data_IF_751238393425
#
_entry.id   IF_751238393425
#
_cell.length_a   1.000
_cell.length_b   1.000
_cell.length_c   1.000
_cell.angle_alpha   90.00
_cell.angle_beta   90.00
_cell.angle_gamma   90.00
#
_symmetry.space_group_name_H-M   'P 1'
#
loop_
_entity.id
_entity.type
_entity.pdbx_description
1 polymer ?
#
# COMPACT_ATOMS: atom_id res chain seq x y z
N UNK A 1 60.47 -1.45 2.64
CA UNK A 1 60.33 -2.22 1.72
C UNK A 1 58.73 -2.89 1.17
N UNK A 2 58.84 -1.83 -0.38
CA UNK A 2 57.91 -2.25 -1.04
C UNK A 2 56.66 -2.13 -0.83
N UNK A 3 55.86 -0.66 -1.12
CA UNK A 3 54.78 -0.39 -2.23
C UNK A 3 54.03 -1.69 -2.61
N UNK A 4 52.99 -1.57 -3.27
CA UNK A 4 52.13 -2.03 -4.29
C UNK A 4 50.27 -1.50 -4.51
N UNK A 5 50.40 -0.13 -4.95
CA UNK A 5 49.40 0.39 -5.38
C UNK A 5 48.75 -0.74 -6.95
N UNK A 6 47.64 -1.00 -7.00
CA UNK A 6 47.27 -1.15 -8.43
C UNK A 6 45.98 -0.32 -8.69
N UNK A 7 45.60 0.71 -9.45
CA UNK A 7 44.73 1.30 -10.47
C UNK A 7 43.73 0.22 -10.63
N UNK A 8 42.54 0.25 -10.55
CA UNK A 8 41.74 -0.11 -12.01
C UNK A 8 40.91 0.31 -12.21
N UNK A 9 41.15 1.86 -13.03
CA UNK A 9 39.78 3.14 -13.69
C UNK A 9 39.14 2.39 -14.86
N UNK A 10 38.31 2.26 -14.90
CA UNK A 10 37.00 1.99 -15.80
C UNK A 10 35.70 3.10 -15.91
N UNK A 11 36.15 4.26 -16.38
CA UNK A 11 34.92 5.21 -16.99
C UNK A 11 34.90 4.35 -18.27
N UNK A 12 33.66 4.34 -18.38
CA UNK A 12 32.97 4.88 -20.69
C UNK A 12 31.40 5.33 -20.31
N UNK A 13 31.76 6.35 -20.84
CA UNK A 13 30.44 7.07 -20.82
C UNK A 13 30.52 7.40 -22.09
N UNK A 14 29.20 7.38 -23.30
CA UNK A 14 29.03 7.59 -24.60
C UNK A 14 28.31 6.71 -25.32
N UNK A 15 27.09 6.69 -25.45
CA UNK A 15 26.47 8.24 -25.87
C UNK A 15 24.78 7.37 -26.09
N UNK A 16 23.11 8.44 -26.49
CA UNK A 16 21.92 8.58 -26.60
C UNK A 16 21.72 7.76 -27.76
N UNK A 17 20.54 6.88 -27.83
CA UNK A 17 19.22 7.29 -28.08
C UNK A 17 18.05 7.05 -27.94
N UNK A 18 17.26 7.78 -27.71
CA UNK A 18 15.80 7.30 -27.34
C UNK A 18 14.29 6.16 -27.22
N UNK A 19 14.20 6.06 -26.24
CA UNK A 19 13.17 4.95 -26.24
C UNK A 19 12.55 5.22 -25.17
N UNK A 20 11.29 6.13 -25.42
CA UNK A 20 9.77 6.06 -24.75
C UNK A 20 9.44 5.55 -24.39
N UNK A 21 8.39 5.05 -23.29
CA UNK A 21 7.31 3.88 -22.81
C UNK A 21 7.33 2.98 -22.65
N UNK A 22 7.74 3.05 -21.02
CA UNK A 22 7.24 2.35 -20.19
C UNK A 22 7.85 2.39 -18.63
N UNK A 23 6.72 3.45 -17.91
CA UNK A 23 7.15 3.32 -16.19
C UNK A 23 6.76 2.25 -15.90
N UNK A 24 7.37 1.09 -16.00
CA UNK A 24 7.63 0.10 -15.14
C UNK A 24 8.54 0.45 -14.09
N UNK A 25 7.45 0.79 -12.98
CA UNK A 25 7.52 1.11 -11.22
C UNK A 25 8.74 -0.42 -10.95
N UNK A 26 9.77 -0.51 -11.63
CA UNK A 26 10.74 -1.21 -10.88
C UNK A 26 11.39 -1.25 -9.40
N UNK A 27 9.97 -0.89 -8.44
CA UNK A 27 11.10 -0.71 -7.43
C UNK A 27 12.00 -1.65 -6.99
N UNK A 28 12.96 -0.84 -6.56
CA UNK A 28 14.09 -1.80 -5.80
C UNK A 28 14.18 -1.99 -4.81
N UNK A 29 14.87 -3.18 -4.38
CA UNK A 29 14.54 -3.36 -2.56
C UNK A 29 15.25 -2.67 -1.80
N UNK A 30 15.85 -1.42 -2.59
CA UNK A 30 17.01 -1.01 -2.10
C UNK A 30 16.10 0.29 -1.60
N UNK A 31 15.10 1.09 -2.12
CA UNK A 31 14.09 1.80 -1.50
C UNK A 31 13.24 1.84 -0.87
N UNK A 32 12.91 2.31 0.39
CA UNK A 32 12.56 2.41 1.53
C UNK A 32 10.85 1.87 1.26
N UNK A 33 9.90 2.08 0.43
CA UNK A 33 8.84 1.66 0.24
C UNK A 33 8.91 0.11 -0.50
N UNK A 34 9.96 -0.08 -1.43
CA UNK A 34 10.11 -1.66 -1.60
C UNK A 34 10.39 -2.68 -0.53
N UNK A 35 11.34 -2.25 0.31
CA UNK A 35 11.01 -2.89 1.69
C UNK A 35 9.72 -2.79 2.60
N UNK A 36 9.01 -2.08 2.73
CA UNK A 36 7.75 -2.02 3.39
C UNK A 36 6.55 -2.66 2.53
N UNK A 37 6.66 -2.64 1.26
CA UNK A 37 5.97 -4.01 0.70
C UNK A 37 6.22 -5.80 0.88
N UNK A 38 7.33 -5.43 0.66
CA UNK A 38 7.98 -6.79 0.97
C UNK A 38 7.57 -7.30 2.62
N UNK A 39 7.92 -6.61 3.58
CA UNK A 39 7.20 -6.57 4.64
C UNK A 39 5.89 -7.17 5.21
N UNK A 40 5.28 -6.49 3.98
CA UNK A 40 3.41 -6.93 4.30
C UNK A 40 2.95 -8.09 3.60
N UNK A 41 3.65 -7.89 2.82
CA UNK A 41 3.46 -9.74 1.75
C UNK A 41 4.05 -10.72 2.77
N UNK A 42 5.15 -10.50 3.31
CA UNK A 42 5.35 -11.56 4.51
C UNK A 42 4.75 -11.81 5.27
N UNK A 43 4.14 -10.44 6.33
CA UNK A 43 3.06 -10.57 7.32
C UNK A 43 1.75 -11.65 7.22
N UNK A 44 1.21 -10.25 5.74
CA UNK A 44 0.09 -11.42 5.54
C UNK A 44 0.23 -13.21 4.87
N UNK A 45 1.38 -13.21 4.38
CA UNK A 45 1.50 -15.07 4.20
C UNK A 45 1.58 -15.70 5.42
N UNK A 46 2.12 -14.63 6.73
CA UNK A 46 2.01 -15.49 8.10
C UNK A 46 0.47 -15.22 8.56
N UNK A 47 -0.10 -14.26 8.56
CA UNK A 47 -1.43 -14.27 8.71
C UNK A 47 -2.17 -15.31 8.17
N UNK A 48 -2.19 -15.86 6.63
CA UNK A 48 -2.78 -16.82 6.34
C UNK A 48 -2.05 -18.26 6.44
N UNK A 49 -0.96 -18.18 6.79
CA UNK A 49 -0.46 -19.71 7.41
C UNK A 49 -1.17 -19.83 9.19
N UNK A 50 -1.24 -18.69 9.52
CA UNK A 50 -1.42 -19.15 10.76
C UNK A 50 -3.33 -19.61 10.89
N UNK A 51 -4.20 -18.64 9.98
CA UNK A 51 -5.17 -18.79 10.04
C UNK A 51 -5.58 -20.21 9.32
N UNK A 52 -4.42 -21.00 8.87
CA UNK A 52 -4.70 -22.50 8.12
C UNK A 52 -4.29 -23.59 9.06
N UNK A 53 -3.35 -23.00 10.22
CA UNK A 53 -2.78 -24.41 11.27
C UNK A 53 -4.35 -23.94 12.65
N UNK A 54 -4.80 -22.84 12.44
CA UNK A 54 -5.68 -23.00 13.70
C UNK A 54 -4.29 -21.79 14.80
N UNK A 55 -4.07 -21.19 14.68
CA UNK A 55 -3.02 -19.97 15.25
C UNK A 55 -3.71 -18.69 14.95
N UNK A 56 -4.95 -18.31 15.75
CA UNK A 56 -5.63 -17.18 15.41
C UNK A 56 -4.54 -15.80 16.13
N UNK A 57 -3.69 -16.17 16.99
CA UNK A 57 -3.16 -14.96 17.59
C UNK A 57 -1.67 -14.32 16.08
N UNK A 58 -1.41 -15.34 15.21
CA UNK A 58 -0.59 -14.75 14.61
C UNK A 58 -1.39 -13.93 13.07
N UNK A 59 -2.70 -14.64 13.09
CA UNK A 59 -3.65 -13.33 12.38
C UNK A 59 -3.65 -11.52 12.92
N UNK A 60 -4.42 -12.04 14.70
CA UNK A 60 -4.05 -10.73 15.27
C UNK A 60 -3.32 -10.23 15.52
N UNK A 61 -1.54 -10.67 15.47
CA UNK A 61 -0.22 -9.97 16.16
C UNK A 61 -0.30 -9.14 14.48
N UNK A 62 -0.20 -10.32 13.47
CA UNK A 62 -0.07 -9.49 11.94
C UNK A 62 -0.81 -8.37 11.71
N UNK A 63 -2.30 -8.23 12.12
CA UNK A 63 -2.85 -6.96 11.85
C UNK A 63 -2.56 -6.17 12.35
N UNK A 64 -1.96 -5.96 13.88
CA UNK A 64 -1.76 -5.16 14.62
C UNK A 64 -0.56 -4.32 14.13
N UNK A 65 0.65 -5.55 13.89
CA UNK A 65 1.98 -5.15 13.32
C UNK A 65 1.76 -3.88 11.86
N UNK A 66 1.06 -4.40 10.89
CA UNK A 66 0.45 -3.57 9.37
C UNK A 66 -0.56 -2.66 10.01
N UNK A 67 -1.52 -2.28 10.64
CA UNK A 67 -1.80 -1.24 11.62
C UNK A 67 -0.98 -0.05 12.40
N UNK A 68 0.39 -0.63 12.91
CA UNK A 68 1.38 0.51 13.17
C UNK A 68 2.53 0.99 12.09
N UNK A 69 2.30 -0.21 10.76
CA UNK A 69 3.22 0.45 9.48
C UNK A 69 2.26 2.06 9.53
N UNK A 70 1.12 1.99 9.42
CA UNK A 70 0.25 2.60 8.22
C UNK A 70 -0.66 3.55 9.29
N UNK A 71 -0.15 3.91 10.38
CA UNK A 71 -0.92 5.01 11.41
C UNK A 71 -0.03 6.36 10.39
N UNK A 72 1.38 6.47 9.87
CA UNK A 72 1.53 7.59 9.57
C UNK A 72 0.46 8.09 8.27
N UNK A 73 0.09 7.18 7.73
CA UNK A 73 -0.17 6.67 6.44
C UNK A 73 -1.42 7.34 6.00
N UNK A 74 -2.02 6.72 6.82
CA UNK A 74 -3.54 6.89 7.87
C UNK A 74 -3.79 8.97 8.15
N UNK A 75 -2.69 8.94 9.07
CA UNK A 75 -2.77 10.27 9.53
C UNK A 75 -2.45 11.38 8.32
N UNK A 76 -2.08 11.03 7.50
CA UNK A 76 -1.72 11.94 5.92
C UNK A 76 -2.88 11.89 4.88
N UNK A 77 -4.08 11.29 5.47
CA UNK A 77 -5.44 11.00 4.55
C UNK A 77 -5.21 10.34 3.07
N UNK A 78 -3.74 9.94 2.94
CA UNK A 78 -3.38 8.80 1.69
C UNK A 78 -4.58 7.52 1.59
N UNK A 79 -5.33 7.38 2.15
CA UNK A 79 -6.67 6.21 1.99
C UNK A 79 -6.16 5.12 0.67
N UNK A 80 -6.73 5.85 -0.07
CA UNK A 80 -6.59 4.87 -1.72
C UNK A 80 -5.26 4.32 -1.70
N UNK A 81 -3.90 4.74 -1.37
CA UNK A 81 -3.00 3.99 -1.65
C UNK A 81 -3.04 2.27 -0.59
N UNK A 82 -4.24 2.37 0.87
CA UNK A 82 -4.10 1.58 1.48
C UNK A 82 -5.22 0.40 1.23
N UNK A 83 -5.75 0.58 0.52
CA UNK A 83 -7.02 -0.02 -0.22
C UNK A 83 -6.71 -1.70 -0.45
N UNK A 84 -6.08 -2.15 -1.21
CA UNK A 84 -4.95 -2.95 -1.81
C UNK A 84 -4.50 -4.16 -0.77
N UNK A 85 -3.80 -3.61 0.69
CA UNK A 85 -3.00 -4.25 1.88
C UNK A 85 -4.60 -3.69 2.33
N UNK A 86 -5.48 -3.46 2.79
CA UNK A 86 -5.90 -3.24 4.20
C UNK A 86 -7.12 -4.24 4.09
N UNK A 87 -7.84 -4.52 2.53
CA UNK A 87 -8.92 -5.70 2.64
C UNK A 87 -8.39 -6.57 2.79
N UNK A 88 -7.64 -7.80 2.39
CA UNK A 88 -7.40 -8.91 2.52
C UNK A 88 -6.84 -9.47 4.34
N UNK A 89 -6.39 -8.38 4.84
CA UNK A 89 -6.06 -8.42 6.24
C UNK A 89 -7.36 -8.20 6.77
N UNK A 90 -8.18 -7.13 6.62
CA UNK A 90 -9.92 -7.29 7.06
C UNK A 90 -10.44 -8.64 7.10
N UNK A 91 -10.02 -8.70 5.94
CA UNK A 91 -11.30 -10.53 5.74
C UNK A 91 -10.54 -11.82 6.36
N UNK A 92 -9.47 -11.40 6.74
CA UNK A 92 -8.50 -12.84 7.63
C UNK A 92 -9.05 -12.16 9.14
N UNK A 93 -8.67 -11.42 9.33
CA UNK A 93 -9.35 -10.63 10.57
C UNK A 93 -10.67 -11.15 11.14
N UNK A 94 -11.15 -10.77 10.28
CA UNK A 94 -12.83 -10.94 10.61
C UNK A 94 -13.32 -12.63 10.47
N UNK A 95 -12.08 -13.28 10.53
CA UNK A 95 -12.33 -14.84 10.32
C UNK A 95 -12.12 -15.69 11.97
N UNK A 96 -11.47 -14.77 12.54
CA UNK A 96 -11.14 -15.24 13.66
C UNK A 96 -12.29 -15.08 14.57
N UNK A 97 -11.97 -16.02 15.73
CA UNK A 97 -12.92 -16.29 16.66
C UNK A 97 -13.07 -15.33 17.52
N UNK A 98 -14.58 -14.73 17.88
CA UNK A 98 -14.67 -13.21 18.78
C UNK A 98 -13.63 -13.55 19.91
N UNK A 99 -13.80 -14.78 20.50
CA UNK A 99 -12.91 -15.15 21.84
C UNK A 99 -11.07 -14.69 21.69
N UNK A 100 -11.18 -14.93 20.91
CA UNK A 100 -9.48 -15.07 20.41
C UNK A 100 -9.46 -13.40 19.16
N UNK A 101 -9.88 -12.71 19.11
CA UNK A 101 -10.32 -11.84 18.35
C UNK A 101 -9.90 -10.94 19.10
N UNK A 102 -9.49 -9.47 18.56
CA UNK A 102 -9.34 -7.90 19.25
C UNK A 102 -10.49 -7.32 18.63
N UNK A 103 -11.48 -6.96 19.02
CA UNK A 103 -12.20 -5.73 18.86
C UNK A 103 -12.43 -5.10 18.13
N UNK A 104 -11.38 -3.90 18.95
CA UNK A 104 -10.86 -2.41 18.52
C UNK A 104 -10.25 -2.65 17.79
N UNK A 105 -9.28 -3.33 17.14
CA UNK A 105 -8.16 -3.32 16.38
C UNK A 105 -9.22 -3.87 14.62
N UNK A 106 -9.83 -4.90 14.77
CA UNK A 106 -11.10 -5.34 14.15
C UNK A 106 -11.49 -4.17 13.86
N UNK A 107 -12.60 -3.11 14.18
CA UNK A 107 -13.52 -2.19 13.73
C UNK A 107 -12.33 -1.26 13.19
N UNK A 108 -11.54 -0.86 14.01
CA UNK A 108 -10.38 0.09 13.33
C UNK A 108 -10.03 -0.45 11.92
N UNK A 109 -9.64 -1.71 11.91
CA UNK A 109 -9.28 -2.07 10.26
C UNK A 109 -10.98 -1.63 9.28
N UNK A 110 -12.01 -2.10 9.83
CA UNK A 110 -12.96 -2.21 8.71
C UNK A 110 -13.46 -1.04 8.82
N UNK A 111 -13.76 0.04 9.51
CA UNK A 111 -13.51 1.76 9.37
C UNK A 111 -12.51 2.09 8.14
N UNK A 112 -11.15 1.39 8.37
CA UNK A 112 -10.33 2.09 7.48
C UNK A 112 -10.18 1.40 6.18
N UNK A 113 -10.36 0.43 5.88
CA UNK A 113 -11.14 -0.35 4.52
C UNK A 113 -12.10 0.54 3.71
N UNK A 114 -12.86 0.74 4.72
CA UNK A 114 -14.00 1.75 4.27
C UNK A 114 -13.75 2.81 3.52
N UNK A 115 -12.96 3.68 4.51
CA UNK A 115 -12.34 4.87 3.92
C UNK A 115 -11.31 4.61 2.57
N UNK A 116 -11.29 3.72 2.67
CA UNK A 116 -9.76 3.41 1.65
C UNK A 116 -10.51 2.94 0.27
N UNK A 117 -11.68 2.31 0.37
CA UNK A 117 -12.47 1.78 -0.67
C UNK A 117 -13.33 3.39 -1.32
N UNK A 118 -13.83 4.15 -0.41
CA UNK A 118 -14.77 5.57 -0.56
C UNK A 118 -13.81 6.08 -1.42
N UNK A 119 -12.44 6.36 -0.65
CA UNK A 119 -11.52 6.91 -1.51
C UNK A 119 -11.46 6.57 -3.11
N UNK A 120 -10.85 5.58 -3.21
CA UNK A 120 -10.70 5.54 -4.63
C UNK A 120 -11.91 5.47 -5.23
N UNK A 121 -13.10 5.13 -4.78
CA UNK A 121 -14.51 5.22 -5.67
C UNK A 121 -14.41 6.54 -6.10
N UNK A 122 -14.42 7.81 -5.48
CA UNK A 122 -14.14 9.27 -5.73
C UNK A 122 -12.57 9.27 -6.48
N UNK A 123 -11.77 8.94 -6.60
CA UNK A 123 -11.02 8.87 -7.40
C UNK A 123 -11.17 8.49 -8.91
N UNK A 124 -11.75 7.45 -8.51
CA UNK A 124 -12.37 7.00 -10.53
C UNK A 124 -13.52 7.77 -10.36
N UNK A 125 -14.37 8.43 -10.07
CA UNK A 125 -15.59 9.27 -10.37
C UNK A 125 -14.57 10.54 -10.88
N UNK A 126 -14.08 11.55 -9.98
CA UNK A 126 -13.10 12.40 -10.42
C UNK A 126 -12.23 12.15 -11.79
N UNK A 127 -11.89 11.08 -12.05
CA UNK A 127 -11.05 10.87 -13.32
C UNK A 127 -12.22 10.57 -14.39
N UNK A 128 -13.10 10.19 -14.20
CA UNK A 128 -14.27 9.92 -15.06
C UNK A 128 -14.58 11.35 -16.09
N UNK A 129 -14.25 11.75 -17.23
CA UNK A 129 -15.08 12.70 -17.79
C UNK A 129 -16.27 13.43 -18.08
N UNK A 130 -17.06 12.56 -17.87
CA UNK A 130 -18.50 12.40 -18.39
C UNK A 130 -19.03 13.00 -16.43
N UNK A 131 -18.51 12.55 -15.77
CA UNK A 131 -19.08 12.94 -13.66
C UNK A 131 -18.02 14.36 -14.05
N UNK A 132 -16.81 14.72 -14.36
CA UNK A 132 -16.57 16.00 -14.74
C UNK A 132 -17.08 17.16 -14.94
N UNK A 133 -17.40 16.94 -15.96
CA UNK A 133 -18.82 17.54 -16.91
C UNK A 133 -19.59 17.73 -16.12
N UNK A 134 -20.42 16.99 -15.43
CA UNK A 134 -21.91 17.11 -14.74
C UNK A 134 -21.64 17.95 -13.17
N UNK A 135 -20.39 17.90 -12.73
CA UNK A 135 -19.82 18.67 -11.61
C UNK A 135 -19.69 19.90 -11.97
N UNK A 136 -19.21 19.75 -13.14
CA UNK A 136 -18.98 21.86 -13.63
C UNK A 136 -19.71 22.27 -13.87
N UNK A 137 -20.92 21.50 -14.84
CA UNK A 137 -22.19 21.66 -15.47
C UNK A 137 -22.96 22.72 -13.80
N UNK A 138 -22.95 21.59 -12.62
CA UNK A 138 -23.89 21.86 -11.54
C UNK A 138 -23.06 23.04 -11.15
N UNK A 139 -21.67 22.90 -10.90
CA UNK A 139 -21.21 24.66 -10.54
C UNK A 139 -21.47 25.83 -10.62
N UNK A 140 -21.64 25.39 -12.11
CA UNK A 140 -22.04 27.12 -13.52
C UNK A 140 -23.65 27.15 -12.96
N UNK A 141 -24.35 26.55 -12.70
CA UNK A 141 -26.15 26.57 -12.63
C UNK A 141 -26.32 27.15 -11.68
N UNK A 142 -25.86 27.51 -10.43
CA UNK A 142 -25.84 28.22 -8.64
C UNK A 142 -25.90 29.74 -8.89
N UNK A 143 -25.41 30.37 -10.13
CA UNK A 143 -25.55 31.53 -10.02
C UNK A 143 -26.24 32.35 -10.95
N UNK A 144 -27.79 31.96 -11.21
CA UNK A 144 -28.44 32.87 -12.36
C UNK A 144 -29.95 32.96 -11.34
#
# INVERSE_FOLDING_TARGET
>A
NNNNNNSNNNNNNSSGATQQGQVQQHTSPDDAEGLRLLTIRAILRAMMSGMSIGEPWLVVNGAAMIWGLYLPLMSEEKFAELSDVLLPITELVLQVDPIDSNTSLTVNLVEATAKAAEHRLLLAALADPSISAAAAAAALGDHV
#
